data_IF_926954187556
#
_entry.id   IF_926954187556
#
_cell.length_a   1.000
_cell.length_b   1.000
_cell.length_c   1.000
_cell.angle_alpha   90.00
_cell.angle_beta   90.00
_cell.angle_gamma   90.00
#
_symmetry.space_group_name_H-M   'P 1'
#
loop_
_entity.id
_entity.type
_entity.pdbx_description
1 polymer ?
#
# COMPACT_ATOMS: atom_id res chain seq x y z
N UNK A 1 7.80 -13.44 -2.33
CA UNK A 1 6.81 -12.91 -1.74
C UNK A 1 7.21 -11.43 -1.03
N UNK A 2 6.15 -10.41 -1.21
CA UNK A 2 6.63 -9.13 -1.13
C UNK A 2 5.34 -8.46 -0.27
N UNK A 3 5.60 -7.78 1.37
CA UNK A 3 4.38 -7.39 2.10
C UNK A 3 4.38 -5.80 1.91
N UNK A 4 3.58 -5.32 1.53
CA UNK A 4 3.18 -4.04 1.73
C UNK A 4 2.05 -3.83 3.28
N UNK A 5 2.53 -2.35 3.71
CA UNK A 5 1.72 -1.89 4.77
C UNK A 5 0.63 -0.86 3.67
N UNK A 6 -0.30 -0.92 3.63
CA UNK A 6 -1.36 -0.07 2.71
C UNK A 6 -2.62 0.64 4.33
N UNK A 7 -2.88 1.92 4.02
CA UNK A 7 -3.71 2.81 4.58
C UNK A 7 -4.74 2.93 4.05
N UNK A 8 -5.88 2.92 4.21
CA UNK A 8 -7.03 3.38 4.07
C UNK A 8 -7.03 5.09 4.26
N UNK A 9 -7.24 5.91 3.05
CA UNK A 9 -7.33 7.17 3.21
C UNK A 9 -8.14 7.91 3.75
N UNK A 10 -9.86 7.42 3.65
CA UNK A 10 -11.18 7.38 4.23
C UNK A 10 -10.96 7.21 5.93
N UNK A 11 -10.82 6.23 6.80
CA UNK A 11 -11.28 5.59 7.39
C UNK A 11 -10.09 4.98 8.42
N UNK A 12 -8.45 5.84 7.90
CA UNK A 12 -7.16 5.50 8.54
C UNK A 12 -7.25 4.10 8.84
N UNK A 13 -7.56 2.90 8.24
CA UNK A 13 -7.63 1.85 9.23
C UNK A 13 -6.34 0.84 8.06
N UNK A 14 -5.49 0.52 8.50
CA UNK A 14 -4.20 -0.46 8.56
C UNK A 14 -4.34 -1.56 7.31
N UNK A 15 -3.79 -2.24 6.56
CA UNK A 15 -3.84 -3.56 6.12
C UNK A 15 -2.64 -3.83 5.71
N UNK A 16 -1.93 -5.09 6.43
CA UNK A 16 -0.79 -5.72 6.12
C UNK A 16 -0.97 -6.68 4.66
N UNK A 17 -0.58 -6.21 3.41
CA UNK A 17 -0.85 -7.32 2.67
C UNK A 17 0.06 -8.03 2.56
N UNK A 18 0.20 -9.18 2.12
CA UNK A 18 0.95 -10.15 1.62
C UNK A 18 0.94 -10.92 0.50
N UNK A 19 1.61 -10.45 -0.50
CA UNK A 19 1.73 -11.26 -2.04
C UNK A 19 2.65 -12.34 -2.84
N UNK A 20 2.45 -13.26 -2.78
CA UNK A 20 3.33 -14.09 -3.72
C UNK A 20 3.44 -13.69 -5.00
N UNK A 21 4.19 -12.92 -5.30
CA UNK A 21 4.67 -12.72 -6.59
C UNK A 21 6.33 -12.36 -6.87
N UNK A 22 6.72 -12.60 -7.80
CA UNK A 22 8.22 -11.61 -8.50
C UNK A 22 7.93 -10.19 -7.80
N UNK A 23 9.11 -9.55 -7.48
CA UNK A 23 9.57 -8.16 -7.52
C UNK A 23 9.29 -7.53 -8.97
N UNK A 24 9.24 -8.19 -10.01
CA UNK A 24 9.35 -7.66 -11.36
C UNK A 24 7.54 -7.24 -11.78
N UNK A 25 7.09 -7.92 -10.82
CA UNK A 25 5.16 -8.12 -11.82
C UNK A 25 5.12 -7.15 -10.26
N UNK A 26 5.33 -6.47 -9.18
CA UNK A 26 4.82 -5.99 -8.30
C UNK A 26 3.92 -4.59 -8.47
N UNK A 27 4.06 -4.50 -9.67
CA UNK A 27 3.65 -2.80 -10.49
C UNK A 27 2.48 -3.38 -10.91
N UNK A 28 1.86 -4.82 -10.92
CA UNK A 28 0.83 -5.23 -11.58
C UNK A 28 0.06 -5.80 -10.83
N UNK A 29 -0.03 -5.96 -9.37
CA UNK A 29 -0.58 -6.21 -8.77
C UNK A 29 -1.58 -5.10 -7.97
N UNK A 30 -2.79 -5.42 -8.25
CA UNK A 30 -4.12 -4.53 -8.35
C UNK A 30 -4.04 -4.73 -6.37
N UNK A 31 -4.21 -3.17 -5.62
CA UNK A 31 -4.49 -3.27 -4.00
C UNK A 31 -6.07 -3.76 -4.44
N UNK A 32 -5.91 -4.29 -2.97
CA UNK A 32 -7.32 -4.45 -2.24
C UNK A 32 -8.45 -3.10 -2.01
N UNK A 33 -9.62 -3.33 -2.00
CA UNK A 33 -10.58 -2.17 -1.29
C UNK A 33 -10.70 -2.32 -0.08
N UNK A 34 -10.90 -0.98 0.65
CA UNK A 34 -11.15 -1.01 2.23
C UNK A 34 -12.53 -1.93 2.59
N UNK A 35 -13.03 -2.71 2.87
CA UNK A 35 -14.27 -3.29 3.85
C UNK A 35 -14.50 -2.31 4.32
N UNK A 36 -14.54 -1.59 4.75
CA UNK A 36 -15.46 -0.43 5.41
C UNK A 36 -16.10 0.64 4.84
N UNK A 37 -15.34 1.23 3.63
CA UNK A 37 -15.66 2.75 3.43
C UNK A 37 -15.91 2.34 1.90
N UNK A 38 -15.42 0.96 1.33
CA UNK A 38 -14.85 0.63 0.02
C UNK A 38 -14.20 1.36 -1.15
N UNK A 39 -13.02 2.31 -0.69
CA UNK A 39 -12.24 2.77 -0.88
C UNK A 39 -10.71 2.13 -1.35
N UNK A 40 -10.34 2.36 -2.63
CA UNK A 40 -8.90 1.81 -2.52
C UNK A 40 -7.95 1.91 -1.52
N UNK A 41 -7.31 1.10 -0.73
CA UNK A 41 -5.96 1.27 0.11
C UNK A 41 -5.35 1.82 -0.62
N UNK A 42 -4.13 2.64 0.17
CA UNK A 42 -3.26 3.19 -0.48
C UNK A 42 -1.51 2.48 -0.24
N UNK A 43 -0.58 2.76 -0.29
CA UNK A 43 0.69 2.58 0.46
C UNK A 43 0.43 3.82 1.50
N UNK A 44 1.29 3.65 2.25
CA UNK A 44 1.16 3.72 3.73
C UNK A 44 3.00 4.23 3.79
N UNK A 45 2.80 6.22 3.41
CA UNK A 45 4.26 6.76 2.87
C UNK A 45 4.30 7.16 4.28
N UNK A 46 4.32 6.85 5.11
CA UNK A 46 4.80 6.99 6.45
C UNK A 46 6.37 7.09 6.61
N UNK A 47 6.98 7.72 6.60
CA UNK A 47 8.37 8.32 6.55
C UNK A 47 9.09 8.34 5.12
N UNK A 48 8.47 8.61 3.61
CA UNK A 48 9.24 9.06 2.55
C UNK A 48 9.82 10.51 3.20
N UNK A 49 10.49 10.73 3.78
CA UNK A 49 11.08 12.03 4.18
C UNK A 49 12.26 11.61 2.75
N UNK A 50 11.46 11.85 1.49
CA UNK A 50 12.61 12.57 0.25
C UNK A 50 12.83 13.91 1.32
N UNK A 51 14.17 13.94 1.65
CA UNK A 51 15.34 14.49 1.61
C UNK A 51 15.38 14.41 0.01
N UNK A 52 14.94 15.14 -0.71
CA UNK A 52 15.64 15.85 -1.93
C UNK A 52 17.02 16.84 -1.31
N UNK A 53 17.89 16.02 -1.67
CA UNK A 53 19.38 16.82 -1.39
C UNK A 53 19.37 17.17 -2.70
N UNK A 54 18.71 18.65 -1.97
CA UNK A 54 19.55 19.58 -3.24
C UNK A 54 19.74 19.92 -4.38
#
# INVERSE_FOLDING_TARGET
MIVWNLICPKCKKRLRYEVDVCPCMASEVELPKCEVCGEQYTFELSNTRFKIKK
#
